data_IF_561793775808
#
_entry.id   IF_561793775808
#
_cell.length_a   1.000
_cell.length_b   1.000
_cell.length_c   1.000
_cell.angle_alpha   90.00
_cell.angle_beta   90.00
_cell.angle_gamma   90.00
#
_symmetry.space_group_name_H-M   'P 1'
#
loop_
_entity.id
_entity.type
_entity.pdbx_description
1 polymer ?
#
# COMPACT_ATOMS: atom_id res chain seq x y z
N UNK A 1 21.56 0.25 -13.30
CA UNK A 1 20.18 0.57 -13.20
C UNK A 1 19.71 -0.40 -12.00
N UNK A 2 19.34 0.85 -11.34
CA UNK A 2 18.60 0.78 -10.05
C UNK A 2 17.47 -0.30 -10.06
N UNK A 3 18.09 -1.39 -9.56
CA UNK A 3 15.99 -2.78 -9.26
C UNK A 3 15.50 -2.15 -8.16
N UNK A 4 14.16 -1.98 -8.45
CA UNK A 4 13.12 -2.01 -7.30
C UNK A 4 12.75 -3.29 -7.42
N UNK A 5 12.14 -3.66 -6.61
CA UNK A 5 11.69 -4.83 -5.89
C UNK A 5 10.12 -4.18 -5.31
N UNK A 6 8.74 -4.95 -5.43
CA UNK A 6 7.66 -4.67 -5.30
C UNK A 6 7.34 -6.00 -4.59
N UNK A 7 6.95 -5.85 -3.27
CA UNK A 7 6.56 -7.41 -2.84
C UNK A 7 4.90 -7.18 -2.40
N UNK A 8 4.09 -7.77 -2.80
CA UNK A 8 2.78 -8.25 -1.99
C UNK A 8 2.61 -9.46 -1.22
N UNK A 9 1.47 -9.24 -0.24
CA UNK A 9 1.22 -10.31 0.75
C UNK A 9 -0.46 -9.74 1.01
N UNK A 10 -1.30 -11.00 1.04
CA UNK A 10 -2.94 -10.94 1.58
C UNK A 10 -2.37 -11.72 3.24
N UNK A 11 -2.30 -10.65 3.88
CA UNK A 11 -1.70 -11.21 5.36
C UNK A 11 -2.84 -11.55 6.34
N UNK A 12 -4.23 -11.65 5.72
CA UNK A 12 -5.58 -12.01 6.80
C UNK A 12 -5.53 -12.23 8.16
N UNK A 13 -5.63 -10.54 8.31
CA UNK A 13 -5.47 -10.18 9.97
C UNK A 13 -4.17 -10.39 10.20
N UNK A 14 -3.35 -10.81 9.91
CA UNK A 14 -2.22 -10.23 10.99
C UNK A 14 -1.32 -9.87 11.56
N UNK A 15 -1.71 -8.25 10.91
CA UNK A 15 -1.20 -7.00 10.96
C UNK A 15 -1.93 -6.59 12.37
N UNK A 16 -2.82 -7.21 12.58
CA UNK A 16 -4.11 -6.91 13.63
C UNK A 16 -3.66 -7.37 15.09
N UNK A 17 -2.66 -8.54 14.78
CA UNK A 17 -2.41 -8.81 16.37
C UNK A 17 -0.82 -8.55 16.40
N UNK A 18 -0.23 -8.25 17.83
CA UNK A 18 1.01 -7.27 18.11
C UNK A 18 2.08 -7.91 17.64
N UNK A 19 1.86 -9.27 17.77
CA UNK A 19 2.94 -10.56 18.02
C UNK A 19 2.79 -10.86 16.51
N UNK A 20 2.40 -11.31 15.83
CA UNK A 20 2.26 -11.03 14.24
C UNK A 20 3.17 -10.46 13.53
N UNK A 21 2.41 -9.19 13.99
CA UNK A 21 2.59 -8.01 13.15
C UNK A 21 4.53 -7.72 13.29
N UNK A 22 4.81 -8.06 14.74
CA UNK A 22 6.16 -8.12 14.68
C UNK A 22 6.77 -9.01 14.42
N UNK A 23 6.52 -10.45 13.89
CA UNK A 23 7.41 -11.34 13.31
C UNK A 23 6.90 -11.35 12.04
N UNK A 24 6.19 -10.52 10.95
CA UNK A 24 5.90 -10.26 9.84
C UNK A 24 6.55 -9.24 9.76
N UNK A 25 7.13 -7.86 10.20
CA UNK A 25 8.15 -6.67 10.17
C UNK A 25 9.55 -7.50 10.40
N UNK A 26 9.83 -8.72 10.88
CA UNK A 26 10.94 -9.34 11.04
C UNK A 26 11.45 -9.65 9.90
N UNK A 27 10.33 -10.71 9.59
CA UNK A 27 10.09 -11.39 7.91
C UNK A 27 11.01 -10.30 6.94
N UNK A 28 9.80 -8.96 6.86
CA UNK A 28 10.25 -8.30 5.78
C UNK A 28 11.57 -7.49 6.24
N UNK A 29 12.21 -7.11 7.21
CA UNK A 29 13.58 -6.94 7.26
C UNK A 29 14.55 -7.82 6.59
N UNK A 30 14.11 -9.18 6.09
CA UNK A 30 14.92 -10.14 5.90
C UNK A 30 14.91 -9.64 3.85
N UNK A 31 13.98 -9.00 3.62
CA UNK A 31 13.84 -8.76 2.08
C UNK A 31 14.34 -7.35 1.81
N UNK A 32 14.99 -7.28 0.64
CA UNK A 32 15.60 -6.32 -0.07
C UNK A 32 14.23 -5.78 -1.59
N UNK A 33 13.62 -4.79 -0.59
CA UNK A 33 11.91 -4.97 -1.18
C UNK A 33 12.14 -3.05 -1.18
N UNK A 34 12.00 -2.38 -2.34
CA UNK A 34 11.69 -1.47 -2.42
C UNK A 34 10.33 -0.87 -1.95
N UNK A 35 9.10 -1.79 -2.17
CA UNK A 35 7.85 -0.99 -1.12
C UNK A 35 7.28 -2.88 -0.82
N UNK A 36 6.54 -2.99 0.16
CA UNK A 36 5.48 -3.69 -0.10
C UNK A 36 4.03 -3.26 0.51
N UNK A 37 3.52 -4.13 -0.21
CA UNK A 37 1.92 -4.14 -0.51
C UNK A 37 1.34 -4.96 0.06
N UNK A 38 0.42 -4.91 1.16
CA UNK A 38 -0.42 -5.70 2.13
C UNK A 38 -1.70 -5.18 1.95
N UNK A 39 -2.52 -6.58 1.78
CA UNK A 39 -4.12 -6.65 1.95
C UNK A 39 -4.33 -7.21 2.86
N UNK A 40 -5.85 -7.11 3.13
CA UNK A 40 -6.08 -7.68 4.17
C UNK A 40 -5.73 -7.73 5.75
N UNK A 41 -5.11 -6.55 6.12
CA UNK A 41 -4.47 -6.13 7.30
C UNK A 41 -5.50 -6.30 8.50
N UNK A 42 -6.67 -5.90 8.67
CA UNK A 42 -7.71 -5.62 9.22
C UNK A 42 -7.39 -4.56 10.61
N UNK A 43 -6.51 -3.97 10.66
CA UNK A 43 -5.85 -2.73 11.77
C UNK A 43 -6.96 -2.14 12.01
N UNK A 44 -7.47 -1.68 13.00
CA UNK A 44 -8.49 -0.40 13.63
C UNK A 44 -8.46 0.40 13.05
N UNK A 45 -8.56 1.44 12.55
CA UNK A 45 -8.55 3.08 12.36
C UNK A 45 -8.07 3.66 13.55
N UNK A 46 -8.15 3.42 14.63
CA UNK A 46 -7.92 4.31 16.31
C UNK A 46 -6.14 3.38 16.15
N UNK A 47 -5.99 2.68 15.80
CA UNK A 47 -4.27 1.74 16.18
C UNK A 47 -3.37 2.58 14.61
N UNK A 48 -3.94 3.13 13.93
CA UNK A 48 -3.05 3.45 12.51
C UNK A 48 -1.76 4.23 12.78
N UNK A 49 -2.22 5.07 13.65
CA UNK A 49 -0.82 5.84 14.67
C UNK A 49 0.39 5.13 15.20
N UNK A 50 -0.29 4.16 15.40
CA UNK A 50 0.76 3.35 16.39
C UNK A 50 1.53 2.33 15.25
N UNK A 51 1.03 2.10 14.03
CA UNK A 51 1.41 1.07 13.38
C UNK A 51 2.52 2.09 12.35
N UNK A 52 1.84 3.19 12.29
CA UNK A 52 2.82 4.26 11.74
C UNK A 52 4.31 4.58 12.45
N UNK A 53 3.77 4.78 14.01
CA UNK A 53 4.82 5.10 15.12
C UNK A 53 6.31 3.37 14.89
N UNK A 54 5.34 2.59 14.81
CA UNK A 54 6.10 0.90 15.09
C UNK A 54 7.05 0.74 14.24
N UNK A 55 6.85 0.93 12.84
CA UNK A 55 7.69 0.80 11.68
C UNK A 55 8.77 1.68 11.08
N UNK A 56 9.62 1.60 11.39
CA UNK A 56 10.98 2.10 10.88
C UNK A 56 10.79 3.09 9.60
N UNK A 57 10.13 2.41 8.81
CA UNK A 57 9.83 3.48 7.45
C UNK A 57 8.69 4.27 6.98
N UNK A 58 8.45 4.46 5.49
CA UNK A 58 7.60 5.07 5.66
C UNK A 58 5.75 3.71 5.81
N UNK A 59 4.96 4.47 6.49
CA UNK A 59 3.54 3.31 5.90
C UNK A 59 2.25 4.73 5.83
N UNK A 60 1.77 3.63 4.42
CA UNK A 60 0.43 4.47 3.92
C UNK A 60 -0.81 3.41 4.33
N UNK A 61 -1.68 3.92 4.50
CA UNK A 61 -2.99 3.01 5.68
C UNK A 61 -4.15 3.61 4.99
N UNK A 62 -4.94 2.96 4.65
CA UNK A 62 -6.32 3.56 4.60
C UNK A 62 -7.49 1.68 5.09
N UNK A 63 -8.75 1.51 5.02
CA UNK A 63 -9.12 0.25 5.35
C UNK A 63 -8.93 -0.77 4.88
N UNK A 64 -8.62 -1.03 3.68
CA UNK A 64 -7.58 -2.33 2.74
C UNK A 64 -6.81 -2.18 2.81
N UNK A 65 -5.86 -1.25 2.39
CA UNK A 65 -4.58 -1.45 1.76
C UNK A 65 -3.25 -0.81 3.03
N UNK A 66 -2.46 -1.78 3.07
CA UNK A 66 -1.61 -1.13 3.54
C UNK A 66 -0.06 -0.99 2.75
N UNK A 67 0.87 -0.03 2.51
CA UNK A 67 1.53 0.17 2.04
C UNK A 67 2.91 0.53 2.90
N UNK A 68 4.20 -0.36 2.57
CA UNK A 68 5.06 -0.34 3.68
C UNK A 68 6.50 0.50 2.63
N UNK A 69 7.03 1.45 3.23
CA UNK A 69 8.38 1.58 2.12
C UNK A 69 9.14 1.62 3.21
N UNK A 70 10.30 0.43 2.87
CA UNK A 70 11.23 0.24 4.11
C UNK A 70 12.48 1.22 4.40
N UNK A 71 12.89 1.08 5.45
CA UNK A 71 13.91 2.65 5.69
C UNK A 71 15.46 2.37 4.97
N UNK A 72 15.55 1.55 4.16
CA UNK A 72 16.57 1.18 3.49
C UNK A 72 16.35 0.89 2.08
N UNK A 73 15.91 1.22 1.55
CA UNK A 73 14.44 1.17 0.17
C UNK A 73 15.13 2.57 -0.32
N UNK A 74 14.91 2.29 -1.59
CA UNK A 74 15.65 3.08 -2.54
C UNK A 74 14.48 4.48 -2.40
N UNK A 75 13.21 4.12 -1.87
CA UNK A 75 12.20 5.10 -2.10
C UNK A 75 12.08 5.73 -0.86
N UNK A 76 12.97 5.87 0.12
CA UNK A 76 12.98 6.05 1.12
C UNK A 76 13.02 7.72 1.62
N UNK A 77 14.01 7.93 0.24
CA UNK A 77 14.28 9.16 0.17
C UNK A 77 13.19 10.47 -0.60
N UNK A 78 12.29 9.08 -1.50
CA UNK A 78 11.83 10.03 -2.58
C UNK A 78 10.63 10.79 -2.13
N UNK A 79 10.57 11.86 -3.27
CA UNK A 79 9.56 13.44 -2.47
C UNK A 79 7.66 12.45 -2.55
N UNK A 80 7.42 12.57 -1.53
CA UNK A 80 5.74 12.46 -1.57
C UNK A 80 5.15 13.37 -2.40
N UNK A 81 4.70 13.18 -3.04
CA UNK A 81 3.63 13.94 -4.22
C UNK A 81 2.50 13.82 -4.01
N UNK A 82 2.14 12.64 -3.51
CA UNK A 82 0.52 12.75 -3.36
C UNK A 82 0.28 11.17 -2.96
N UNK A 83 -0.69 11.37 -1.81
CA UNK A 83 -1.50 9.51 -1.35
C UNK A 83 -2.93 9.80 -1.59
N UNK A 84 -3.84 9.28 -2.43
CA UNK A 84 -5.21 9.27 -2.41
C UNK A 84 -5.49 8.08 -2.25
N UNK A 85 -6.83 7.95 -1.90
CA UNK A 85 -7.72 6.79 -1.58
C UNK A 85 -9.05 6.51 -2.48
N UNK A 86 -9.22 5.76 -3.73
CA UNK A 86 -10.47 5.48 -4.63
C UNK A 86 -11.06 4.47 -4.85
N UNK A 87 -12.56 4.48 -4.75
CA UNK A 87 -12.90 2.82 -5.01
C UNK A 87 -13.60 2.72 -3.53
N UNK A 88 -14.08 3.33 -2.95
CA UNK A 88 -14.52 2.73 -1.92
C UNK A 88 -13.28 2.80 -0.78
N UNK A 89 -12.19 3.15 -0.90
CA UNK A 89 -11.25 2.65 0.14
C UNK A 89 -10.42 1.86 -0.21
N UNK A 90 -10.90 0.74 -1.73
CA UNK A 90 -10.16 -0.50 -1.87
C UNK A 90 -8.99 -0.20 -3.06
N UNK A 91 -9.06 1.71 -3.55
CA UNK A 91 -7.25 1.92 -4.01
C UNK A 91 -6.84 2.25 -3.65
N UNK A 92 -5.47 2.32 -2.93
CA UNK A 92 -4.63 3.40 -2.15
C UNK A 92 -3.56 3.36 -3.57
N UNK A 93 -3.60 4.73 -3.56
CA UNK A 93 -2.78 4.91 -4.29
C UNK A 93 -1.36 6.30 -3.83
N UNK A 94 0.24 5.89 -4.04
CA UNK A 94 1.01 6.45 -3.40
C UNK A 94 1.82 6.78 -4.66
N UNK A 95 1.69 8.20 -5.14
CA UNK A 95 3.03 8.88 -5.80
C UNK A 95 4.33 9.36 -5.64
N UNK A 96 5.29 9.03 -5.91
CA UNK A 96 6.83 9.56 -5.48
C UNK A 96 7.50 10.89 -6.56
N UNK A 97 8.40 11.09 -6.21
CA UNK A 97 9.45 11.63 -7.39
C UNK A 97 10.01 10.92 -6.77
N UNK A 98 10.80 10.31 -7.87
CA UNK A 98 12.38 9.86 -7.31
C UNK A 98 13.92 11.39 -7.44
N UNK A 99 14.48 10.72 -6.48
CA UNK A 99 15.65 11.93 -5.59
C UNK A 99 16.50 12.38 -6.90
N UNK A 100 16.70 13.32 -7.38
CA UNK A 100 17.21 13.45 -8.58
C UNK A 100 17.21 12.82 -9.94
N UNK A 101 15.33 12.47 -10.27
CA UNK A 101 14.29 12.39 -11.24
C UNK A 101 13.18 13.07 -11.38
N UNK A 102 12.78 13.38 -12.58
CA UNK A 102 11.71 14.38 -13.06
C UNK A 102 10.52 13.09 -12.96
N UNK A 103 10.82 11.64 -13.05
CA UNK A 103 9.93 10.53 -13.17
C UNK A 103 9.22 10.07 -11.84
N UNK A 104 8.25 10.13 -12.22
CA UNK A 104 6.95 10.30 -11.02
C UNK A 104 7.29 8.14 -10.97
N UNK A 105 6.99 7.59 -9.41
CA UNK A 105 6.93 6.59 -9.25
C UNK A 105 5.93 6.21 -8.67
N UNK A 106 4.53 5.49 -8.60
CA UNK A 106 3.41 5.38 -8.64
C UNK A 106 3.12 4.11 -8.35
N UNK A 107 2.87 3.78 -6.74
CA UNK A 107 2.34 2.64 -6.53
C UNK A 107 0.38 2.81 -6.41
N UNK A 108 0.09 1.67 -6.91
CA UNK A 108 -1.59 1.45 -7.01
C UNK A 108 -1.83 0.09 -6.20
N UNK A 109 -2.30 -0.13 -4.74
CA UNK A 109 -2.41 -0.70 -4.62
C UNK A 109 -3.64 -1.36 -3.93
N UNK A 110 -4.33 -2.61 -4.70
CA UNK A 110 -5.90 -2.79 -5.12
C UNK A 110 -6.13 -3.88 -4.07
N UNK A 111 -7.36 -4.06 -3.83
CA UNK A 111 -8.21 -5.08 -2.92
C UNK A 111 -9.29 -4.86 -3.42
N UNK A 112 -9.73 -6.00 -3.68
CA UNK A 112 -11.33 -6.20 -4.45
C UNK A 112 -12.01 -6.91 -3.36
N UNK A 113 -13.23 -6.72 -3.05
CA UNK A 113 -14.33 -7.19 -2.15
C UNK A 113 -14.19 -8.71 -1.53
N UNK A 114 -14.35 -9.07 -0.98
CA UNK A 114 -14.42 -10.90 -0.16
C UNK A 114 -16.10 -11.21 -1.09
N UNK A 115 -17.10 -10.23 -0.71
CA UNK A 115 -18.51 -10.65 -0.27
C UNK A 115 -18.78 -10.74 -2.09
N UNK A 116 -19.28 -11.69 -2.80
CA UNK A 116 -19.70 -11.53 -3.50
C UNK A 116 -20.02 -10.42 -4.80
N UNK A 117 -20.85 -10.38 -4.35
CA UNK A 117 -22.20 -9.01 -4.95
C UNK A 117 -21.31 -7.47 -4.93
N UNK A 118 -20.56 -7.84 -4.01
CA UNK A 118 -19.85 -5.99 -3.64
C UNK A 118 -18.89 -6.56 -4.96
N UNK A 119 -18.23 -7.96 -5.07
CA UNK A 119 -16.88 -7.79 -5.65
C UNK A 119 -17.44 -7.83 -7.33
N UNK A 120 -18.83 -8.13 -7.92
CA UNK A 120 -19.26 -7.89 -8.86
C UNK A 120 -19.10 -6.32 -9.41
N UNK A 121 -20.00 -5.68 -8.58
CA UNK A 121 -20.16 -4.34 -8.53
C UNK A 121 -18.70 -3.13 -8.67
N UNK A 122 -17.85 -3.83 -7.78
CA UNK A 122 -15.88 -3.88 -7.84
C UNK A 122 -15.87 -3.97 -9.10
N UNK A 123 -15.81 -4.81 -10.07
CA UNK A 123 -15.67 -5.09 -11.03
C UNK A 123 -15.85 -4.22 -12.52
N UNK A 124 -17.39 -3.25 -12.10
CA UNK A 124 -18.06 -2.66 -12.69
C UNK A 124 -17.60 -1.14 -12.60
N UNK A 125 -16.88 -0.87 -11.33
CA UNK A 125 -16.71 0.42 -11.12
C UNK A 125 -15.80 0.40 -11.80
N UNK A 126 -14.59 -0.59 -11.78
CA UNK A 126 -13.41 -0.56 -12.28
C UNK A 126 -13.66 -0.28 -14.22
N UNK A 127 -14.42 -0.40 -15.03
CA UNK A 127 -14.47 0.12 -16.19
C UNK A 127 -14.80 1.67 -16.06
N UNK A 128 -15.94 1.98 -15.46
CA UNK A 128 -16.43 3.18 -15.10
C UNK A 128 -15.00 4.53 -14.70
N UNK A 129 -14.05 4.06 -13.63
CA UNK A 129 -12.87 4.62 -13.13
C UNK A 129 -12.10 4.60 -14.41
N UNK A 130 -11.82 3.71 -15.00
CA UNK A 130 -11.12 3.99 -16.62
C UNK A 130 -11.29 5.24 -17.54
N UNK A 131 -12.81 5.65 -17.52
CA UNK A 131 -13.25 6.19 -18.47
C UNK A 131 -13.40 7.42 -17.75
N UNK A 132 -12.85 7.95 -16.71
CA UNK A 132 -12.84 9.03 -16.03
C UNK A 132 -11.52 9.46 -15.72
N UNK A 133 -10.51 8.78 -15.31
CA UNK A 133 -8.87 9.03 -15.95
C UNK A 133 -8.48 9.35 -17.53
N UNK A 134 -9.32 9.43 -18.31
CA UNK A 134 -8.82 9.95 -19.79
C UNK A 134 -9.06 11.25 -20.21
N UNK A 135 -9.93 11.73 -19.10
CA UNK A 135 -10.27 13.27 -19.24
C UNK A 135 -9.77 14.38 -18.35
N UNK A 136 -8.78 13.44 -17.41
CA UNK A 136 -8.00 14.49 -16.66
C UNK A 136 -6.39 14.53 -17.34
#
# INVERSE_FOLDING_TARGET
MIKHTIITWNVRRGMGVPENRRNIYAYFSTLNASAILLQEHYIRPQLWQLIKDEYEGKVFINQHCLTLIPADSPLIDAELLRTHSALDGRLLVTSFRLRGDIKIFEINNIYAPIDLKQRAKFFDKLIFHKTQKTHL
#
